data_IF_804384089458
#
_entry.id   IF_804384089458
#
_cell.length_a   1.000
_cell.length_b   1.000
_cell.length_c   1.000
_cell.angle_alpha   90.00
_cell.angle_beta   90.00
_cell.angle_gamma   90.00
#
_symmetry.space_group_name_H-M   'P 1'
#
loop_
_entity.id
_entity.type
_entity.pdbx_description
1 polymer ?
#
# COMPACT_ATOMS: atom_id res chain seq x y z
N UNK A 1 13.60 -8.07 9.69
CA UNK A 1 14.55 -7.04 10.46
C UNK A 1 16.14 -7.52 9.43
N UNK A 2 16.59 -8.51 8.87
CA UNK A 2 18.27 -8.60 7.97
C UNK A 2 18.10 -7.75 6.71
N UNK A 3 16.96 -7.42 6.37
CA UNK A 3 17.10 -7.00 4.65
C UNK A 3 16.75 -5.36 5.09
N UNK A 4 16.56 -4.92 5.94
CA UNK A 4 16.17 -3.03 6.74
C UNK A 4 17.31 -2.92 7.27
N UNK A 5 18.81 -4.03 8.00
CA UNK A 5 20.09 -3.71 8.07
C UNK A 5 20.95 -3.46 6.85
N UNK A 6 20.77 -3.57 5.64
CA UNK A 6 21.59 -3.84 4.70
C UNK A 6 21.13 -3.09 4.36
N UNK A 7 22.72 -2.15 3.57
CA UNK A 7 22.71 -0.49 2.39
C UNK A 7 21.98 -0.78 1.37
N UNK A 8 21.19 -0.12 1.24
CA UNK A 8 20.14 -0.18 -0.38
C UNK A 8 19.15 1.08 0.22
N UNK A 9 18.51 1.02 -0.78
CA UNK A 9 17.42 1.85 -1.31
C UNK A 9 15.75 1.27 -0.31
N UNK A 10 15.06 1.90 -1.04
CA UNK A 10 13.72 1.46 -0.92
C UNK A 10 13.29 -0.19 -1.21
N UNK A 11 12.79 -1.09 -0.70
CA UNK A 11 12.09 -1.67 -0.27
C UNK A 11 10.73 -1.91 -1.02
N UNK A 12 10.41 -2.38 -2.34
CA UNK A 12 9.23 -2.84 -2.57
C UNK A 12 8.55 -3.83 -2.31
N UNK A 13 7.31 -4.04 -2.18
CA UNK A 13 6.70 -5.26 -1.55
C UNK A 13 5.44 -5.76 -2.72
N UNK A 14 4.89 -6.66 -3.25
CA UNK A 14 3.83 -7.07 -4.00
C UNK A 14 3.33 -8.71 -3.56
N UNK A 15 2.19 -8.85 -3.90
CA UNK A 15 1.47 -9.53 -4.23
C UNK A 15 0.02 -9.42 -3.04
N UNK A 16 -0.75 -10.40 -2.64
CA UNK A 16 -1.76 -10.01 -2.13
C UNK A 16 -2.02 -9.96 -0.34
N UNK A 17 -1.11 -11.16 -0.08
CA UNK A 17 -1.31 -11.48 1.70
C UNK A 17 -0.23 -10.79 2.40
N UNK A 18 1.03 -10.65 1.67
CA UNK A 18 2.13 -9.80 2.61
C UNK A 18 2.46 -8.75 2.76
N UNK A 19 2.18 -7.68 2.00
CA UNK A 19 1.61 -6.68 2.61
C UNK A 19 0.68 -6.22 3.39
N UNK A 20 -0.76 -6.98 3.61
CA UNK A 20 -1.18 -6.91 4.60
C UNK A 20 -0.38 -7.31 5.80
N UNK A 21 0.09 -8.06 5.54
CA UNK A 21 1.02 -8.75 7.00
C UNK A 21 2.12 -7.78 7.78
N UNK A 22 2.85 -7.18 6.71
CA UNK A 22 3.63 -6.15 7.00
C UNK A 22 2.76 -4.68 7.32
N UNK A 23 1.42 -4.75 6.84
CA UNK A 23 1.07 -3.23 7.93
C UNK A 23 0.45 -3.66 9.21
N UNK A 24 -0.15 -4.88 9.73
CA UNK A 24 0.09 -5.28 11.04
C UNK A 24 0.79 -5.07 11.86
N UNK A 25 2.27 -5.54 10.84
CA UNK A 25 3.81 -5.74 11.81
C UNK A 25 3.78 -4.24 11.68
N UNK A 26 3.35 -2.73 11.52
CA UNK A 26 3.83 -1.36 11.01
C UNK A 26 5.37 -1.48 10.20
N UNK A 27 5.48 -2.51 9.06
CA UNK A 27 6.53 -2.28 8.78
C UNK A 27 6.18 -1.57 7.09
N UNK A 28 5.23 -1.66 7.28
CA UNK A 28 5.06 -0.27 6.09
C UNK A 28 5.13 1.47 5.75
N UNK A 29 6.28 1.79 5.30
CA UNK A 29 6.25 3.23 5.57
C UNK A 29 5.62 4.49 4.51
N UNK A 30 5.32 3.76 3.21
CA UNK A 30 4.75 4.17 1.91
C UNK A 30 3.87 3.15 1.31
N UNK A 31 2.38 3.89 0.39
CA UNK A 31 1.75 3.06 -0.05
C UNK A 31 1.71 4.03 -1.18
N UNK A 32 1.36 3.12 -2.54
CA UNK A 32 1.05 3.21 -3.28
C UNK A 32 -0.06 2.98 -3.87
N UNK A 33 -1.03 3.42 -4.17
CA UNK A 33 -2.48 2.74 -4.37
C UNK A 33 -3.10 3.33 -5.36
N UNK A 34 -3.40 2.37 -6.73
CA UNK A 34 -3.61 2.72 -7.94
C UNK A 34 -5.19 2.53 -7.81
N UNK A 35 -6.03 3.26 -8.10
CA UNK A 35 -7.36 2.95 -8.47
C UNK A 35 -7.93 2.90 -9.80
N UNK A 36 -8.35 1.97 -10.43
CA UNK A 36 -9.33 1.79 -11.71
C UNK A 36 -10.44 2.35 -12.10
N UNK A 37 -10.70 2.59 -13.02
CA UNK A 37 -12.22 3.28 -13.27
C UNK A 37 -12.98 2.12 -13.79
N UNK A 38 -13.10 0.88 -12.93
CA UNK A 38 -13.85 0.04 -13.12
C UNK A 38 -14.42 -0.94 -11.30
N UNK A 39 -15.72 -1.47 -11.39
CA UNK A 39 -16.27 -2.03 -10.33
C UNK A 39 -16.28 -3.80 -10.49
N UNK A 40 -14.98 -3.99 -9.31
CA UNK A 40 -14.66 -5.43 -9.91
C UNK A 40 -16.05 -6.79 -9.33
N UNK A 41 -17.18 -5.71 -8.63
CA UNK A 41 -17.86 -6.62 -7.79
C UNK A 41 -17.47 -8.04 -7.24
N UNK A 42 -16.64 -8.86 -7.37
CA UNK A 42 -16.62 -9.87 -5.87
C UNK A 42 -14.38 -9.79 -6.25
N UNK A 43 -14.15 -10.18 -5.11
CA UNK A 43 -12.44 -10.39 -5.31
C UNK A 43 -12.01 -9.99 -3.87
N UNK A 44 -10.71 -10.42 -3.81
CA UNK A 44 -10.11 -10.17 -2.65
C UNK A 44 -9.62 -8.48 -2.41
N UNK A 45 -9.87 -8.15 -0.81
CA UNK A 45 -9.80 -6.85 -0.89
C UNK A 45 -8.33 -6.47 -0.45
N UNK A 46 -7.34 -5.45 -0.57
CA UNK A 46 -6.41 -4.79 -0.68
C UNK A 46 -5.88 -5.05 0.91
N UNK A 47 -6.82 -4.61 2.20
CA UNK A 47 -6.13 -4.88 3.50
C UNK A 47 -6.93 -5.84 4.47
N UNK A 48 -7.45 -6.94 3.51
CA UNK A 48 -8.03 -8.61 4.62
C UNK A 48 -7.23 -9.13 5.47
N UNK A 49 -6.09 -9.25 5.26
CA UNK A 49 -5.03 -9.29 5.87
C UNK A 49 -3.99 -8.44 6.84
N UNK A 50 -4.31 -7.30 7.00
CA UNK A 50 -4.01 -6.52 7.49
C UNK A 50 -3.81 -6.31 9.05
N UNK A 51 -5.01 -6.88 9.85
CA UNK A 51 -5.14 -7.19 11.42
C UNK A 51 -4.79 -6.08 12.01
N UNK A 52 -5.02 -4.98 11.34
CA UNK A 52 -5.11 -2.94 11.68
C UNK A 52 -6.33 -3.09 12.36
N UNK A 53 -5.71 -3.08 14.04
CA UNK A 53 -7.12 -2.59 15.29
C UNK A 53 -7.13 -1.51 15.36
N UNK A 54 -6.24 -0.59 14.79
CA UNK A 54 -6.53 0.78 14.86
C UNK A 54 -6.58 1.29 14.15
N UNK A 55 -7.14 2.95 13.74
CA UNK A 55 -6.73 3.23 12.11
C UNK A 55 -5.38 3.96 12.17
N UNK A 56 -5.05 3.35 11.01
CA UNK A 56 -3.53 4.03 10.59
C UNK A 56 -4.06 5.24 9.60
N UNK A 57 -3.37 6.52 10.37
CA UNK A 57 -3.72 7.77 8.98
C UNK A 57 -2.06 8.18 8.25
N UNK A 58 -2.69 8.26 6.85
CA UNK A 58 -2.19 8.55 6.04
C UNK A 58 -2.35 9.90 5.53
N UNK A 59 -0.74 10.60 4.68
CA UNK A 59 -1.38 11.68 4.61
C UNK A 59 -0.71 11.59 2.82
N UNK A 60 -1.69 11.69 2.12
CA UNK A 60 -1.30 12.27 0.57
C UNK A 60 -0.10 13.10 0.29
N UNK A 61 0.90 12.38 -0.73
CA UNK A 61 1.96 13.09 -0.90
C UNK A 61 1.96 13.73 -2.23
N UNK A 62 1.53 12.80 -3.17
CA UNK A 62 1.79 12.97 -4.77
C UNK A 62 0.58 12.26 -5.15
N UNK A 63 -0.21 12.96 -6.44
CA UNK A 63 -0.98 12.19 -7.18
C UNK A 63 -1.02 12.14 -8.58
N UNK A 64 -1.13 11.20 -9.38
CA UNK A 64 -1.26 11.22 -10.64
C UNK A 64 -2.24 10.15 -11.41
N UNK A 65 -2.66 11.21 -12.07
CA UNK A 65 -3.95 10.96 -12.92
C UNK A 65 -3.40 10.51 -14.44
N UNK A 66 -3.48 8.94 -14.93
CA UNK A 66 -3.28 8.50 -16.51
C UNK A 66 -4.19 8.68 -17.14
N UNK A 67 -3.93 8.58 -18.67
CA UNK A 67 -5.09 9.02 -19.59
C UNK A 67 -5.96 7.65 -20.32
N UNK A 68 -5.31 6.41 -19.38
CA UNK A 68 -6.37 5.49 -19.20
C UNK A 68 -7.53 5.68 -18.10
N UNK A 69 -7.65 6.84 -17.09
CA UNK A 69 -8.47 7.14 -15.85
C UNK A 69 -8.29 6.96 -14.88
N UNK A 70 -7.11 6.14 -14.69
CA UNK A 70 -6.40 5.25 -13.90
C UNK A 70 -5.94 6.56 -13.18
N UNK A 71 -5.80 6.44 -11.63
CA UNK A 71 -5.55 7.42 -10.42
C UNK A 71 -4.32 7.05 -9.14
N UNK A 72 -3.10 7.09 -9.89
CA UNK A 72 -2.13 6.50 -8.62
C UNK A 72 -1.91 7.73 -7.44
N UNK A 73 -1.92 7.59 -6.19
CA UNK A 73 -2.32 8.19 -5.47
C UNK A 73 -0.79 7.15 -4.38
N UNK A 74 0.21 8.26 -4.03
CA UNK A 74 1.29 8.16 -3.47
C UNK A 74 1.03 8.63 -1.42
N UNK A 75 0.69 7.56 -0.65
CA UNK A 75 0.45 8.21 0.69
C UNK A 75 1.63 7.77 1.82
N UNK A 76 2.11 8.56 2.41
CA UNK A 76 3.25 8.43 3.65
C UNK A 76 2.46 8.04 4.57
N UNK A 77 2.67 7.23 6.00
CA UNK A 77 2.23 7.15 7.35
C UNK A 77 2.20 8.78 7.94
N UNK A 78 0.93 8.73 8.71
CA UNK A 78 1.35 10.14 9.37
C UNK A 78 1.93 9.98 11.00
#
# INVERSE_FOLDING_TARGET
MKLKQQPGKNISVGGVDLPGQLIGLGLIDEFYIVVHPVIAGEGRRLFDHSGLQERLKLKLVDSKTFNSGAVAMHYVKQ
#
